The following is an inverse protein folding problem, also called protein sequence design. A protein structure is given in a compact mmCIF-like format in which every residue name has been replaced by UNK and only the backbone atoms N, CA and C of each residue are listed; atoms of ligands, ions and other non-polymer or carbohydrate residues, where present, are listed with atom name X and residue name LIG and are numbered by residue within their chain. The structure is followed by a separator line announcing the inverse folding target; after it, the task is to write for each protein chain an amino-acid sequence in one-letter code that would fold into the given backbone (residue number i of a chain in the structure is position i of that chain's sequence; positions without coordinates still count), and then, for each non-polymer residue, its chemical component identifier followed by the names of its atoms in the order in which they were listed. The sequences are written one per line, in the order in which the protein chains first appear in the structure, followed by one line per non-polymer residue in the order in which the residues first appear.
data_IF_804336243237
#
_entry.id   IF_804336243237
#
_cell.length_a   1.000
_cell.length_b   1.000
_cell.length_c   1.000
_cell.angle_alpha   90.00
_cell.angle_beta   90.00
_cell.angle_gamma   90.00
#
_symmetry.space_group_name_H-M   'P 1'
#
loop_
_entity.id
_entity.type
_entity.pdbx_description
1 polymer ?
#
# COMPACT_ATOMS: atom_id res chain seq x y z
N UNK A 1 -20.64 31.51 14.80
CA UNK A 1 -20.04 30.53 15.68
C UNK A 1 -18.34 30.60 16.26
N UNK A 2 -18.29 30.88 17.40
CA UNK A 2 -16.78 31.33 17.58
C UNK A 2 -16.17 30.16 17.72
N UNK A 3 -15.38 29.09 16.36
CA UNK A 3 -14.85 28.48 16.30
C UNK A 3 -14.09 28.14 17.62
N UNK A 4 -14.07 26.86 18.42
CA UNK A 4 -13.01 26.98 19.46
C UNK A 4 -11.78 26.74 18.75
N UNK A 5 -10.85 27.11 19.79
CA UNK A 5 -9.01 26.46 19.07
C UNK A 5 -9.20 25.10 19.47
N UNK A 6 -8.87 24.48 17.86
CA UNK A 6 -8.52 23.00 17.97
C UNK A 6 -7.25 22.67 19.78
N UNK A 7 -7.62 21.35 20.23
CA UNK A 7 -6.78 20.91 21.28
C UNK A 7 -5.87 20.44 20.87
N UNK A 8 -4.64 20.58 21.70
CA UNK A 8 -3.23 19.88 21.23
C UNK A 8 -3.43 18.18 21.94
N UNK A 9 -3.53 16.87 20.79
CA UNK A 9 -3.48 16.10 21.21
C UNK A 9 -2.31 15.01 21.73
N UNK A 10 -1.23 15.48 20.62
CA UNK A 10 0.22 15.00 20.71
C UNK A 10 1.27 15.57 20.12
N UNK A 11 2.49 15.90 20.30
CA UNK A 11 3.41 16.34 20.16
C UNK A 11 5.08 15.97 20.34
N UNK A 12 5.66 15.28 19.48
CA UNK A 12 6.56 14.80 19.09
C UNK A 12 7.61 14.89 20.05
N UNK A 13 8.12 14.22 21.15
CA UNK A 13 9.51 15.11 21.94
C UNK A 13 10.65 14.77 21.60
N UNK A 14 11.66 15.65 22.07
CA UNK A 14 13.05 15.70 21.09
C UNK A 14 13.87 14.31 20.70
N UNK A 15 13.58 13.14 21.76
CA UNK A 15 14.04 11.85 21.38
C UNK A 15 12.94 11.55 20.33
N UNK A 16 12.20 11.18 19.95
CA UNK A 16 11.49 10.78 19.07
C UNK A 16 11.82 11.80 17.62
N UNK A 17 11.93 12.80 17.59
CA UNK A 17 12.11 13.74 16.40
C UNK A 17 13.31 13.51 16.02
N UNK A 18 14.29 13.42 16.37
CA UNK A 18 15.07 13.18 16.22
C UNK A 18 15.80 11.57 15.72
N UNK A 19 14.79 10.57 16.20
CA UNK A 19 14.93 9.06 15.18
C UNK A 19 14.19 8.81 14.37
N UNK A 20 13.35 10.26 13.41
CA UNK A 20 12.63 10.01 12.67
C UNK A 20 13.62 9.95 11.04
N UNK A 21 12.71 8.96 10.06
CA UNK A 21 13.39 9.18 9.16
C UNK A 21 13.94 10.50 8.46
N UNK A 22 12.18 11.07 8.56
CA UNK A 22 12.24 12.54 8.20
C UNK A 22 13.22 13.59 8.49
N UNK A 23 13.86 13.42 10.11
CA UNK A 23 15.09 14.30 10.54
C UNK A 23 16.23 13.90 9.69
N UNK A 24 16.57 12.31 9.73
CA UNK A 24 17.33 11.91 8.98
C UNK A 24 17.98 12.47 7.52
N UNK A 25 16.45 12.21 7.18
CA UNK A 25 16.15 12.85 5.57
C UNK A 25 16.49 14.37 5.33
N UNK A 26 16.10 15.26 6.02
CA UNK A 26 17.04 16.67 6.15
C UNK A 26 18.14 17.29 6.90
N UNK A 27 18.67 16.27 7.99
CA UNK A 27 20.33 16.25 7.91
C UNK A 27 21.36 15.32 6.63
N UNK A 28 20.79 14.59 6.03
CA UNK A 28 20.85 14.09 4.41
C UNK A 28 21.54 15.54 3.82
N UNK A 29 20.14 15.75 3.53
CA UNK A 29 19.75 17.16 2.70
C UNK A 29 21.18 18.06 2.64
N UNK A 30 20.95 18.69 3.76
CA UNK A 30 22.41 19.54 4.71
C UNK A 30 23.50 19.30 3.95
N UNK A 31 23.83 18.21 4.37
CA UNK A 31 25.48 17.66 4.64
C UNK A 31 25.72 17.42 2.78
N UNK A 32 24.70 16.85 2.03
CA UNK A 32 24.75 16.40 0.74
C UNK A 32 24.43 17.31 -0.40
N UNK A 33 23.64 18.23 -0.48
CA UNK A 33 23.17 19.01 -1.42
C UNK A 33 23.02 20.48 -0.70
N UNK A 34 23.45 20.95 0.92
CA UNK A 34 23.27 22.68 0.85
C UNK A 34 21.98 22.93 1.29
N UNK A 35 21.07 22.14 1.75
CA UNK A 35 19.60 23.17 1.58
C UNK A 35 19.58 22.76 2.83
N UNK A 36 19.34 23.74 3.80
CA UNK A 36 19.20 24.02 5.14
C UNK A 36 17.66 24.57 5.11
N UNK A 37 17.04 23.21 6.27
CA UNK A 37 15.61 23.76 6.70
C UNK A 37 15.58 23.39 7.67
N UNK A 38 14.83 24.67 8.80
CA UNK A 38 14.93 24.33 10.20
C UNK A 38 13.47 24.02 10.14
N UNK A 39 12.31 24.13 9.44
CA UNK A 39 10.72 23.67 9.47
C UNK A 39 10.75 23.10 8.57
N UNK A 40 9.26 22.00 9.16
CA UNK A 40 8.51 21.16 8.05
C UNK A 40 7.89 21.85 6.37
N UNK A 41 7.66 23.29 6.91
CA UNK A 41 6.53 24.13 6.18
C UNK A 41 7.96 24.66 4.97
N UNK A 42 9.65 24.92 5.50
CA UNK A 42 10.46 25.24 4.62
C UNK A 42 10.99 24.17 3.64
N UNK A 43 10.67 23.08 4.30
CA UNK A 43 11.03 21.67 3.61
C UNK A 43 10.14 21.50 2.40
N UNK A 44 8.92 21.42 3.08
CA UNK A 44 7.65 21.46 1.81
C UNK A 44 7.76 22.66 1.01
N UNK A 45 7.94 23.74 0.74
CA UNK A 45 7.94 24.80 0.33
C UNK A 45 9.40 24.23 -0.50
N UNK A 46 10.42 24.29 -0.57
CA UNK A 46 11.48 23.67 -1.54
C UNK A 46 10.80 22.41 -2.00
N UNK A 47 10.67 21.47 -1.73
CA UNK A 47 9.62 20.31 -2.18
C UNK A 47 8.97 20.31 -3.05
N UNK A 48 8.21 21.66 -3.06
CA UNK A 48 7.23 22.30 -4.71
C UNK A 48 7.37 23.10 -5.16
N UNK A 49 8.87 24.00 -4.56
CA UNK A 49 9.59 24.82 -5.74
C UNK A 49 10.43 24.37 -6.22
N UNK A 50 11.44 23.51 -5.99
CA UNK A 50 12.27 22.92 -6.45
C UNK A 50 12.26 21.42 -7.16
N UNK A 51 11.25 21.56 -7.93
CA UNK A 51 10.90 19.69 -8.43
C UNK A 51 12.05 19.07 -8.56
N UNK A 52 12.95 19.43 -9.36
CA UNK A 52 13.98 19.18 -9.80
C UNK A 52 14.97 18.38 -8.93
N UNK A 53 15.23 19.31 -8.07
CA UNK A 53 16.21 18.95 -7.01
C UNK A 53 15.46 18.24 -5.84
N UNK A 54 14.19 17.94 -5.91
CA UNK A 54 13.28 17.42 -4.55
C UNK A 54 13.49 16.21 -5.06
N UNK A 55 12.82 15.49 -6.24
CA UNK A 55 12.81 14.40 -6.84
C UNK A 55 14.35 13.35 -7.27
N UNK A 56 14.77 14.31 -7.82
CA UNK A 56 16.57 14.06 -7.61
C UNK A 56 16.90 13.39 -6.32
N UNK A 57 16.71 14.24 -5.13
CA UNK A 57 17.40 14.13 -3.87
C UNK A 57 16.66 12.65 -3.27
N UNK A 58 15.45 12.49 -3.15
CA UNK A 58 14.36 11.28 -3.03
C UNK A 58 15.34 10.09 -3.70
N UNK A 59 15.70 10.25 -5.07
CA UNK A 59 15.84 9.27 -5.93
C UNK A 59 17.24 9.18 -5.43
N UNK A 60 18.25 9.67 -5.25
CA UNK A 60 19.34 9.71 -4.30
C UNK A 60 19.56 9.03 -2.86
N UNK A 61 18.70 9.73 -2.31
CA UNK A 61 18.94 9.26 -0.79
C UNK A 61 18.45 7.77 -0.38
N UNK A 62 17.16 7.77 -1.19
CA UNK A 62 17.01 5.84 -1.28
C UNK A 62 17.55 4.97 -2.70
N UNK A 63 18.52 5.10 -2.74
CA UNK A 63 19.63 4.71 -4.02
C UNK A 63 18.27 3.88 -4.91
N UNK A 64 17.88 5.02 -5.69
CA UNK A 64 16.84 4.49 -6.51
C UNK A 64 17.80 3.76 -7.90
N UNK A 65 17.87 2.79 -8.01
CA UNK A 65 18.98 1.89 -8.98
C UNK A 65 18.13 2.23 -10.63
N UNK A 66 18.68 2.84 -11.43
CA UNK A 66 18.89 3.25 -12.87
C UNK A 66 19.46 2.10 -12.92
N UNK A 67 18.75 0.94 -14.50
CA UNK A 67 19.54 0.21 -15.16
C UNK A 67 20.12 1.05 -16.56
N UNK A 68 19.57 2.08 -17.01
CA UNK A 68 19.16 3.42 -17.64
C UNK A 68 19.49 4.59 -16.85
N UNK A 69 20.59 5.47 -16.82
CA UNK A 69 20.28 7.06 -16.34
C UNK A 69 19.40 7.28 -17.20
N UNK A 70 18.76 8.82 -15.92
CA UNK A 70 17.77 9.68 -16.51
C UNK A 70 18.70 10.31 -17.71
N UNK A 71 18.42 11.35 -18.29
CA UNK A 71 19.11 12.21 -19.62
C UNK A 71 18.90 13.69 -18.64
N UNK A 72 17.39 13.75 -17.57
CA UNK A 72 17.13 14.79 -16.58
C UNK A 72 15.99 14.45 -15.98
N UNK A 73 15.83 15.23 -14.79
CA UNK A 73 14.82 15.05 -13.78
C UNK A 73 13.42 14.83 -14.16
N UNK A 74 13.21 15.92 -14.61
CA UNK A 74 12.13 16.74 -14.95
C UNK A 74 12.58 16.99 -16.92
N UNK A 75 12.19 16.32 -17.46
CA UNK A 75 12.33 16.67 -19.22
C UNK A 75 11.17 18.21 -19.95
N UNK A 76 9.84 17.42 -19.27
CA UNK A 76 8.43 18.46 -19.83
C UNK A 76 7.91 18.79 -18.44
N UNK A 77 7.79 19.75 -18.18
CA UNK A 77 6.99 20.18 -17.16
C UNK A 77 5.54 20.22 -17.07
N UNK A 78 4.63 20.07 -18.33
CA UNK A 78 3.16 20.86 -18.81
C UNK A 78 2.48 19.35 -18.33
N UNK A 79 1.12 19.79 -17.55
CA UNK A 79 0.25 18.73 -16.86
C UNK A 79 -0.91 18.91 -17.99
N UNK A 80 -1.69 17.78 -18.71
CA UNK A 80 -1.18 16.65 -18.41
C UNK A 80 0.03 16.42 -19.44
N UNK A 81 0.66 15.41 -19.02
CA UNK A 81 2.04 14.83 -19.57
C UNK A 81 3.55 14.70 -19.15
N UNK A 82 3.68 15.44 -18.19
CA UNK A 82 4.79 15.54 -17.50
C UNK A 82 5.85 14.52 -17.69
N UNK A 83 7.21 14.83 -18.02
CA UNK A 83 8.34 13.65 -18.48
C UNK A 83 8.95 13.45 -17.43
N UNK A 84 8.64 12.36 -16.27
CA UNK A 84 10.07 12.61 -15.26
C UNK A 84 10.71 11.84 -15.72
N UNK A 85 12.01 11.65 -15.43
CA UNK A 85 13.20 10.97 -15.56
C UNK A 85 13.11 10.04 -16.89
N UNK A 86 13.29 11.13 -18.01
CA UNK A 86 13.05 10.62 -18.91
C UNK A 86 14.93 9.55 -19.72
N UNK A 87 14.40 8.49 -20.28
CA UNK A 87 15.53 7.49 -20.46
C UNK A 87 16.21 6.68 -19.50
N UNK A 88 15.27 7.22 -18.82
CA UNK A 88 15.52 6.14 -17.28
C UNK A 88 15.28 4.95 -17.50
N UNK A 89 15.74 3.84 -16.77
CA UNK A 89 14.60 2.53 -16.72
C UNK A 89 15.58 1.75 -15.34
N UNK A 90 14.19 1.44 -15.12
CA UNK A 90 13.95 0.83 -13.07
C UNK A 90 13.00 -0.44 -13.21
N UNK A 91 13.29 -1.05 -12.28
CA UNK A 91 12.17 -2.24 -11.59
C UNK A 91 11.34 -1.96 -10.29
N UNK A 92 10.17 -1.36 -10.05
CA UNK A 92 9.69 -1.46 -8.88
C UNK A 92 9.90 -2.93 -8.08
N UNK A 93 9.43 -3.80 -8.56
CA UNK A 93 9.90 -5.06 -7.22
C UNK A 93 10.82 -6.05 -7.03
N UNK A 94 12.27 -5.03 -8.10
CA UNK A 94 13.77 -4.92 -7.65
C UNK A 94 14.09 -4.17 -6.57
N UNK A 95 13.62 -2.80 -5.89
CA UNK A 95 13.94 -2.31 -5.07
C UNK A 95 13.06 -2.79 -3.69
N UNK A 96 11.62 -3.91 -4.07
CA UNK A 96 11.14 -4.46 -2.88
C UNK A 96 12.01 -5.78 -2.55
N UNK A 97 12.57 -6.42 -3.46
CA UNK A 97 13.37 -7.62 -2.97
C UNK A 97 15.24 -6.99 -3.07
N UNK A 98 15.16 -5.79 -3.10
CA UNK A 98 16.78 -5.55 -2.95
C UNK A 98 17.46 -5.86 -1.31
N UNK A 99 18.07 -6.06 -1.07
CA UNK A 99 19.13 -6.13 0.58
C UNK A 99 18.19 -6.95 1.13
N UNK A 100 17.26 -8.06 0.91
CA UNK A 100 16.46 -8.40 2.25
C UNK A 100 16.73 -9.91 2.69
N UNK A 101 17.42 -9.86 4.25
CA UNK A 101 17.83 -11.05 5.08
C UNK A 101 16.32 -12.03 4.31
N UNK A 102 17.05 -13.42 3.74
CA UNK A 102 15.93 -14.45 3.65
C UNK A 102 15.20 -15.02 4.62
N UNK A 103 16.02 -14.65 5.65
CA UNK A 103 15.01 -15.12 6.58
C UNK A 103 14.25 -14.61 7.44
N UNK A 104 14.14 -12.75 7.06
CA UNK A 104 13.79 -12.08 7.68
C UNK A 104 12.04 -12.12 7.33
N UNK A 105 10.88 -11.71 8.33
CA UNK A 105 9.41 -11.95 7.67
C UNK A 105 9.25 -10.63 6.71
N UNK A 106 8.70 -10.84 5.48
CA UNK A 106 8.16 -9.70 4.91
C UNK A 106 6.78 -9.94 4.91
N UNK A 107 6.30 -10.70 5.53
CA UNK A 107 4.88 -10.84 5.71
C UNK A 107 3.77 -11.62 6.74
N UNK A 108 2.96 -11.18 7.38
CA UNK A 108 1.84 -11.98 8.51
C UNK A 108 0.94 -11.78 7.53
N UNK A 109 0.21 -12.87 7.93
CA UNK A 109 -1.19 -12.65 7.37
C UNK A 109 -1.96 -13.63 7.89
N UNK A 110 -2.95 -13.28 8.15
CA UNK A 110 -4.56 -13.62 8.46
C UNK A 110 -5.60 -13.91 7.52
N UNK A 111 -6.36 -14.99 7.81
CA UNK A 111 -8.43 -14.83 7.37
C UNK A 111 -9.33 -15.01 8.15
N UNK A 112 -10.43 -15.44 7.82
CA UNK A 112 -11.36 -16.01 8.58
C UNK A 112 -11.43 -17.69 8.16
N UNK A 113 -10.91 -17.81 7.23
CA UNK A 113 -10.14 -19.09 6.87
C UNK A 113 -8.67 -20.15 7.46
N UNK A 114 -7.71 -18.78 7.49
CA UNK A 114 -6.57 -18.83 7.69
C UNK A 114 -6.50 -18.49 9.41
N UNK A 115 -5.06 -19.73 10.11
CA UNK A 115 -4.88 -18.48 11.10
C UNK A 115 -4.22 -17.68 11.27
N UNK A 116 -2.97 -16.83 11.56
CA UNK A 116 -2.15 -15.97 11.88
C UNK A 116 -0.95 -16.64 11.31
N UNK A 117 -0.22 -15.91 10.09
CA UNK A 117 1.02 -17.13 9.66
C UNK A 117 1.71 -15.90 8.89
N UNK A 118 3.34 -16.40 9.12
CA UNK A 118 4.27 -15.55 8.68
C UNK A 118 4.65 -16.17 7.39
N UNK A 119 5.18 -14.97 6.48
CA UNK A 119 6.28 -15.67 5.38
C UNK A 119 7.54 -14.93 5.03
N UNK A 120 8.38 -15.41 5.30
CA UNK A 120 9.74 -14.64 4.79
C UNK A 120 9.89 -14.40 3.36
N UNK A 121 11.25 -13.29 3.36
CA UNK A 121 11.46 -13.05 2.02
C UNK A 121 12.05 -13.97 1.09
N UNK A 122 12.51 -14.88 1.79
CA UNK A 122 13.05 -16.20 0.99
C UNK A 122 11.40 -16.90 0.41
N UNK A 123 10.56 -16.91 0.90
CA UNK A 123 9.49 -17.96 0.80
C UNK A 123 8.68 -16.64 -0.26
N UNK A 124 8.75 -15.75 0.07
CA UNK A 124 7.66 -14.82 -0.58
C UNK A 124 8.79 -14.37 -2.30
N UNK A 125 10.27 -14.21 -2.33
CA UNK A 125 10.66 -14.69 -3.50
C UNK A 125 10.62 -16.07 -4.14
N UNK A 126 10.44 -16.68 -3.65
CA UNK A 126 10.22 -18.48 -4.32
C UNK A 126 8.56 -18.52 -4.43
N UNK A 127 7.85 -18.13 -4.00
CA UNK A 127 6.37 -18.33 -4.56
C UNK A 127 6.50 -16.92 -5.64
N UNK A 128 6.70 -15.48 -5.46
CA UNK A 128 6.94 -15.12 -6.53
C UNK A 128 7.48 -15.37 -7.70
N UNK A 129 8.63 -16.27 -7.94
CA UNK A 129 9.62 -16.46 -8.95
C UNK A 129 8.69 -18.17 -9.67
N UNK A 130 8.06 -18.42 -8.89
CA UNK A 130 7.23 -19.91 -9.67
C UNK A 130 5.59 -19.16 -9.90
N UNK A 131 5.14 -18.50 -9.81
CA UNK A 131 4.27 -17.21 -9.95
C UNK A 131 4.46 -16.49 -11.65
N UNK A 132 5.52 -16.06 -11.54
CA UNK A 132 6.17 -15.62 -12.31
C UNK A 132 6.47 -16.75 -13.65
N UNK A 133 7.16 -17.79 -13.47
CA UNK A 133 7.17 -18.64 -14.48
C UNK A 133 6.46 -19.55 -14.71
N UNK A 134 5.21 -19.37 -14.14
CA UNK A 134 3.90 -20.07 -14.87
C UNK A 134 2.86 -18.81 -15.79
N UNK A 135 3.18 -17.47 -15.05
CA UNK A 135 2.98 -16.33 -16.47
C UNK A 135 3.46 -16.57 -17.63
N UNK A 136 4.40 -16.74 -17.68
CA UNK A 136 5.74 -16.96 -18.52
C UNK A 136 5.01 -17.73 -19.79
N UNK A 137 5.08 -18.75 -18.78
CA UNK A 137 4.34 -20.39 -19.84
C UNK A 137 2.99 -20.35 -20.57
N UNK A 138 2.27 -19.24 -19.63
CA UNK A 138 0.95 -18.55 -20.73
C UNK A 138 1.65 -17.56 -21.46
N UNK A 139 2.31 -17.13 -21.57
CA UNK A 139 2.97 -16.31 -22.73
C UNK A 139 2.82 -15.00 -22.25
N UNK A 140 2.34 -14.79 -21.05
CA UNK A 140 2.64 -13.27 -20.45
C UNK A 140 4.05 -12.61 -20.35
N UNK A 141 4.48 -11.32 -21.55
CA UNK A 141 5.44 -10.38 -21.20
C UNK A 141 4.94 -9.19 -20.90
N UNK A 142 6.23 -8.68 -21.18
CA UNK A 142 5.86 -6.93 -20.75
C UNK A 142 4.87 -6.18 -21.66
N UNK A 143 4.26 -5.54 -20.74
CA UNK A 143 2.65 -4.79 -21.35
C UNK A 143 1.76 -5.65 -21.40
N UNK A 144 1.71 -6.63 -21.25
CA UNK A 144 0.60 -7.47 -20.97
C UNK A 144 -0.14 -7.30 -19.70
N UNK A 145 -1.49 -7.29 -19.54
CA UNK A 145 -1.96 -7.03 -18.42
C UNK A 145 -2.75 -8.66 -17.51
N UNK A 146 -2.17 -8.71 -16.48
CA UNK A 146 -2.83 -9.61 -15.41
C UNK A 146 -3.56 -9.08 -14.28
N UNK A 147 -5.03 -9.46 -14.59
CA UNK A 147 -6.04 -9.07 -13.10
C UNK A 147 -6.12 -10.24 -12.58
N UNK A 148 -6.31 -9.85 -11.36
CA UNK A 148 -6.97 -10.37 -10.01
C UNK A 148 -8.08 -10.18 -9.44
N UNK A 149 -8.78 -11.36 -9.63
CA UNK A 149 -10.13 -11.38 -8.69
C UNK A 149 -9.72 -12.38 -7.40
N UNK A 150 -9.40 -11.75 -6.69
CA UNK A 150 -8.47 -12.48 -5.38
C UNK A 150 -8.54 -11.46 -4.08
N UNK A 151 -8.47 -11.85 -2.64
CA UNK A 151 -8.52 -11.25 -1.91
C UNK A 151 -7.17 -10.70 -1.63
N UNK A 152 -7.03 -10.24 0.05
CA UNK A 152 -5.65 -9.81 0.45
C UNK A 152 -4.85 -10.60 1.35
N UNK A 153 -4.30 -11.48 0.71
CA UNK A 153 -3.43 -12.58 0.91
C UNK A 153 -2.40 -12.91 -0.19
N UNK A 154 -1.04 -13.53 1.19
CA UNK A 154 0.05 -13.99 0.38
C UNK A 154 0.33 -13.99 -0.87
N UNK A 155 -0.65 -14.80 -1.82
CA UNK A 155 -0.83 -15.23 -2.76
C UNK A 155 -0.92 -14.16 -3.94
N UNK A 156 -1.42 -13.17 -3.32
CA UNK A 156 -1.79 -11.73 -4.51
C UNK A 156 -1.00 -11.04 -4.31
N UNK A 157 -0.19 -10.68 -3.33
CA UNK A 157 1.25 -10.12 -3.15
C UNK A 157 1.94 -10.49 -3.92
N UNK A 158 2.36 -11.83 -4.24
CA UNK A 158 3.32 -13.13 -4.65
C UNK A 158 2.86 -12.30 -6.46
N UNK A 159 1.95 -12.86 -6.89
CA UNK A 159 1.33 -12.68 -7.89
C UNK A 159 1.34 -11.18 -8.35
N UNK A 160 1.52 -10.10 -7.77
CA UNK A 160 0.98 -8.72 -8.33
C UNK A 160 3.27 -8.67 -8.67
N UNK A 161 3.75 -9.22 -7.81
CA UNK A 161 5.29 -8.91 -7.51
C UNK A 161 6.10 -9.66 -9.22
N UNK A 162 5.15 -11.02 -9.18
CA UNK A 162 5.61 -11.63 -10.65
C UNK A 162 5.17 -10.77 -11.46
N UNK A 163 3.94 -10.38 -11.57
CA UNK A 163 3.72 -9.58 -12.88
C UNK A 163 4.04 -8.66 -13.62
N UNK A 164 5.11 -7.34 -12.22
CA UNK A 164 5.52 -6.19 -12.27
C UNK A 164 6.96 -7.01 -12.48
N UNK A 165 7.56 -7.57 -12.17
CA UNK A 165 8.82 -8.67 -12.35
C UNK A 165 9.15 -8.92 -13.90
N UNK A 166 8.05 -9.15 -14.81
CA UNK A 166 8.06 -9.36 -15.92
C UNK A 166 7.45 -7.99 -17.25
N UNK A 167 7.83 -6.73 -16.46
CA UNK A 167 7.06 -5.61 -17.12
C UNK A 167 6.13 -5.65 -17.37
N UNK A 168 4.95 -6.39 -17.10
CA UNK A 168 3.70 -7.33 -17.13
C UNK A 168 2.62 -6.20 -16.22
N UNK A 169 1.61 -5.63 -16.57
CA UNK A 169 0.75 -4.42 -16.12
C UNK A 169 -0.07 -5.22 -15.02
N UNK A 170 -0.54 -4.92 -14.11
CA UNK A 170 -0.95 -5.04 -12.27
C UNK A 170 -2.53 -4.61 -12.63
N UNK A 171 -3.67 -5.15 -12.44
CA UNK A 171 -4.41 -5.06 -11.88
C UNK A 171 -5.66 -5.91 -10.76
N UNK A 172 -6.33 -5.88 -10.04
CA UNK A 172 -6.97 -6.30 -9.09
C UNK A 172 -8.51 -5.73 -8.61
N UNK A 173 -9.56 -6.96 -8.11
CA UNK A 173 -10.37 -6.67 -7.72
C UNK A 173 -11.02 -7.53 -6.86
N UNK A 174 -11.38 -6.86 -5.08
CA UNK A 174 -11.88 -8.11 -4.44
C UNK A 174 -13.01 -9.02 -4.53
N UNK A 175 -12.95 -10.28 -4.02
CA UNK A 175 -13.48 -11.34 -4.63
C UNK A 175 -15.26 -11.24 -4.21
N UNK A 176 -15.85 -9.57 -3.21
CA UNK A 176 -16.87 -9.69 -2.83
C UNK A 176 -17.41 -8.47 -3.95
N UNK A 177 -16.77 -8.11 -4.89
CA UNK A 177 -17.41 -7.22 -5.95
C UNK A 177 -18.28 -8.40 -6.77
N UNK A 178 -19.90 -7.47 -7.32
CA UNK A 178 -20.06 -8.54 -8.17
C UNK A 178 -19.46 -8.45 -9.99
N UNK A 179 -19.82 -9.56 -10.13
CA UNK A 179 -19.59 -9.92 -11.52
C UNK A 179 -19.67 -8.42 -12.53
N UNK A 180 -20.63 -8.08 -12.76
CA UNK A 180 -20.70 -6.78 -13.90
C UNK A 180 -19.79 -5.78 -13.15
N UNK A 181 -19.69 -5.55 -11.69
CA UNK A 181 -18.41 -4.31 -11.06
C UNK A 181 -17.01 -4.46 -11.60
N UNK A 182 -16.74 -5.83 -11.93
CA UNK A 182 -15.21 -6.66 -12.29
C UNK A 182 -15.36 -6.72 -13.44
N UNK A 183 -16.26 -6.83 -14.68
CA UNK A 183 -16.33 -6.50 -15.80
C UNK A 183 -15.75 -5.32 -16.38
N UNK A 184 -16.68 -4.48 -15.73
CA UNK A 184 -17.36 -2.85 -15.98
C UNK A 184 -15.43 -2.51 -15.74
N UNK A 185 -14.85 -2.76 -14.82
CA UNK A 185 -12.93 -2.91 -14.87
C UNK A 185 -12.01 -3.32 -15.53
N UNK A 186 -12.21 -4.63 -15.49
CA UNK A 186 -11.10 -5.47 -16.74
C UNK A 186 -11.15 -5.39 -18.13
N UNK A 187 -12.65 -5.30 -18.41
CA UNK A 187 -12.69 -5.08 -20.06
C UNK A 187 -12.11 -3.92 -20.98
N UNK A 188 -11.92 -3.16 -20.06
CA UNK A 188 -11.25 -1.50 -20.55
C UNK A 188 -9.25 -2.09 -20.76
N UNK A 189 -9.45 -3.06 -20.56
CA UNK A 189 -7.65 -2.77 -20.19
C UNK A 189 -7.18 -4.46 -20.63
N UNK A 190 -8.17 -5.47 -21.34
CA UNK A 190 -7.77 -6.26 -22.35
C UNK A 190 -7.24 -7.75 -21.55
N UNK A 191 -7.11 -8.17 -20.13
CA UNK A 191 -6.17 -8.98 -19.70
C UNK A 191 -5.46 -9.88 -20.54
N UNK A 192 -4.75 -10.52 -20.64
CA UNK A 192 -4.21 -11.42 -20.91
C UNK A 192 -4.56 -12.80 -19.84
N UNK A 193 -3.97 -12.28 -18.78
CA UNK A 193 -4.70 -13.63 -17.57
C UNK A 193 -5.60 -12.68 -16.76
N UNK A 194 -6.20 -14.11 -16.41
CA UNK A 194 -7.34 -13.94 -14.94
C UNK A 194 -6.89 -14.29 -14.08
N UNK A 195 -6.33 -14.05 -13.02
CA UNK A 195 -6.20 -15.02 -11.77
C UNK A 195 -7.24 -14.66 -10.61
N UNK A 196 -8.19 -15.69 -10.20
CA UNK A 196 -9.18 -15.94 -9.69
C UNK A 196 -9.21 -17.07 -8.18
N UNK A 197 -10.11 -16.31 -6.89
CA UNK A 197 -10.31 -17.21 -6.19
C UNK A 197 -11.58 -18.31 -6.40
N UNK A 198 -11.66 -19.44 -5.63
CA UNK A 198 -12.86 -20.12 -6.24
C UNK A 198 -13.74 -19.08 -4.93
N UNK A 199 -13.61 -18.66 -3.98
CA UNK A 199 -14.25 -18.17 -2.95
C UNK A 199 -13.27 -18.12 -1.72
N UNK A 200 -14.80 -17.76 -0.83
CA UNK A 200 -13.98 -16.94 0.58
C UNK A 200 -14.95 -16.57 1.44
N UNK A 201 -14.17 -16.24 2.65
CA UNK A 201 -14.65 -16.56 3.73
C UNK A 201 -15.00 -15.03 4.32
N UNK A 202 -16.68 -14.69 4.95
CA UNK A 202 -16.19 -13.24 5.67
C UNK A 202 -18.16 -13.32 6.65
N UNK A 203 -17.63 -13.19 7.59
CA UNK A 203 -18.20 -12.38 8.39
C UNK A 203 -18.59 -14.39 8.75
N UNK A 204 -18.19 -15.24 8.96
CA UNK A 204 -18.51 -16.56 9.48
C UNK A 204 -19.09 -17.45 8.03
N UNK A 205 -19.33 -16.70 6.90
CA UNK A 205 -20.17 -17.15 5.91
C UNK A 205 -18.88 -17.48 4.87
N UNK A 206 -19.50 -18.95 4.22
CA UNK A 206 -18.67 -18.93 2.88
C UNK A 206 -19.29 -18.52 2.01
N UNK A 207 -18.53 -18.06 0.92
CA UNK A 207 -19.06 -17.26 -0.29
C UNK A 207 -18.34 -18.04 -1.94
N UNK A 208 -19.13 -19.01 -2.37
CA UNK A 208 -18.69 -19.51 -3.42
C UNK A 208 -18.25 -18.26 -4.43
N UNK A 209 -17.68 -18.96 -5.43
CA UNK A 209 -17.29 -17.65 -6.25
C UNK A 209 -17.23 -18.28 -8.09
N UNK A 210 -17.15 -19.49 -8.01
CA UNK A 210 -16.82 -20.57 -9.21
C UNK A 210 -17.72 -19.89 -10.22
N UNK A 211 -19.30 -19.87 -9.95
CA UNK A 211 -19.74 -19.01 -10.91
C UNK A 211 -19.96 -17.85 -11.57
N UNK A 212 -19.47 -16.98 -10.43
CA UNK A 212 -19.44 -14.99 -10.66
C UNK A 212 -17.57 -15.17 -11.69
N UNK A 213 -16.53 -16.28 -10.89
CA UNK A 213 -15.52 -16.06 -11.92
C UNK A 213 -15.86 -16.77 -12.96
N UNK A 214 -16.40 -17.69 -13.64
CA UNK A 214 -17.00 -18.09 -14.93
C UNK A 214 -17.49 -16.72 -15.62
N UNK A 215 -18.31 -16.65 -15.33
CA UNK A 215 -19.40 -15.15 -16.15
C UNK A 215 -18.41 -13.93 -16.05
N UNK A 216 -17.62 -13.57 -15.43
CA UNK A 216 -15.80 -12.65 -15.65
C UNK A 216 -15.35 -13.16 -16.66
N UNK A 217 -14.98 -14.51 -16.88
CA UNK A 217 -14.10 -14.65 -17.67
C UNK A 217 -14.76 -14.83 -19.13
N UNK A 218 -15.75 -14.97 -19.04
CA UNK A 218 -16.62 -15.51 -20.25
C UNK A 218 -16.69 -13.86 -20.99
N UNK A 219 -16.92 -12.87 -20.39
CA UNK A 219 -16.75 -11.58 -20.77
C UNK A 219 -15.40 -10.63 -21.19
N UNK A 220 -14.84 -11.14 -19.82
CA UNK A 220 -13.18 -10.51 -19.74
C UNK A 220 -12.52 -10.82 -21.08
N UNK A 221 -12.50 -12.61 -21.38
CA UNK A 221 -11.94 -13.28 -21.96
C UNK A 221 -10.51 -13.56 -20.63
N UNK A 222 -8.42 -14.25 -21.89
CA UNK A 222 -7.25 -14.08 -21.57
C UNK A 222 -7.42 -15.72 -21.13
N UNK A 223 -6.53 -16.07 -20.35
CA UNK A 223 -6.26 -17.53 -19.77
C UNK A 223 -6.91 -17.28 -18.18
N UNK A 224 -8.10 -18.13 -17.62
CA UNK A 224 -8.23 -18.00 -16.53
C UNK A 224 -7.16 -19.27 -15.62
N UNK A 225 -7.04 -18.42 -14.67
CA UNK A 225 -6.27 -19.43 -13.51
C UNK A 225 -7.00 -19.35 -11.98
N UNK A 226 -7.13 -20.31 -11.95
CA UNK A 226 -7.55 -20.56 -10.35
C UNK A 226 -6.92 -20.72 -8.95
N UNK A 227 -7.14 -20.09 -8.01
CA UNK A 227 -7.03 -20.50 -6.86
C UNK A 227 -7.74 -21.21 -6.01
N UNK A 228 -7.56 -22.00 -5.62
CA UNK A 228 -8.50 -23.37 -4.22
C UNK A 228 -8.05 -22.20 -3.12
N UNK A 229 -8.91 -21.27 -2.67
CA UNK A 229 -8.26 -20.74 -1.78
C UNK A 229 -9.79 -21.00 -0.51
N UNK A 230 -10.84 -20.86 -0.75
CA UNK A 230 -12.16 -21.54 0.01
C UNK A 230 -11.96 -22.64 0.54
N UNK A 231 -11.53 -23.51 -0.73
CA UNK A 231 -11.58 -25.44 -0.70
C UNK A 231 -9.93 -25.76 0.27
N UNK A 232 -9.06 -24.76 0.30
CA UNK A 232 -7.28 -24.93 0.57
C UNK A 232 -6.96 -25.88 -0.76
N UNK A 233 -6.82 -26.07 -1.73
CA UNK A 233 -6.39 -26.48 -2.96
C UNK A 233 -5.24 -25.84 -3.56
N UNK A 234 -5.16 -24.47 -3.21
CA UNK A 234 -4.13 -23.65 -3.91
C UNK A 234 -4.17 -23.57 -5.18
N UNK A 235 -3.14 -23.12 -5.80
CA UNK A 235 -3.17 -22.91 -7.70
C UNK A 235 -3.84 -24.40 -8.19
N UNK A 236 -4.29 -24.06 -9.38
CA UNK A 236 -4.61 -24.96 -10.39
C UNK A 236 -3.06 -25.91 -10.57
N UNK A 237 -3.56 -27.03 -10.61
CA UNK A 237 -2.33 -28.20 -10.95
C UNK A 237 -1.38 -27.78 -12.39
N UNK A 238 -0.25 -27.44 -12.69
CA UNK A 238 0.52 -27.24 -13.30
C UNK A 238 0.75 -25.81 -14.05
N UNK A 239 0.39 -24.90 -12.98
CA UNK A 239 0.61 -23.40 -13.08
C UNK A 239 1.81 -23.09 -12.57
N UNK A 240 2.04 -23.11 -11.11
CA UNK A 240 3.13 -23.14 -10.91
C UNK A 240 4.74 -23.27 -11.16
N UNK A 241 5.28 -22.92 -11.67
CA UNK A 241 6.67 -22.96 -11.76
C UNK A 241 7.27 -23.71 -10.83
N UNK A 242 8.66 -24.59 -11.55
CA UNK A 242 9.46 -25.86 -10.48
C UNK A 242 9.83 -25.06 -9.12
N UNK A 243 10.36 -25.55 -8.13
CA UNK A 243 10.82 -24.92 -7.02
C UNK A 243 11.44 -24.12 -6.82
N UNK A 244 12.98 -24.35 -8.02
CA UNK A 244 14.15 -23.59 -8.04
C UNK A 244 13.81 -22.61 -8.76
N UNK A 245 12.42 -22.31 -9.17
CA UNK A 245 12.53 -21.07 -10.51
C UNK A 245 13.06 -20.09 -9.75
N UNK A 246 13.71 -19.39 -10.96
CA UNK A 246 14.90 -18.08 -10.83
C UNK A 246 13.48 -16.88 -10.99
N UNK A 247 13.78 -15.59 -9.89
CA UNK A 247 12.89 -14.27 -10.38
C UNK A 247 13.62 -13.68 -10.92
N UNK A 248 13.14 -13.13 -12.05
CA UNK A 248 13.54 -11.99 -13.15
C UNK A 248 12.99 -11.08 -13.03
N UNK A 249 13.62 -9.91 -13.01
CA UNK A 249 13.34 -8.68 -12.43
C UNK A 249 13.36 -7.38 -13.79
N UNK A 250 12.66 -7.68 -14.32
CA UNK A 250 12.82 -7.03 -16.06
C UNK A 250 12.61 -5.54 -15.79
N UNK A 251 14.26 -4.36 -16.43
CA UNK A 251 13.60 -3.24 -16.35
C UNK A 251 13.26 -2.70 -17.41
N UNK A 252 12.18 -1.82 -16.81
CA UNK A 252 11.05 -1.05 -17.39
C UNK A 252 11.34 0.67 -17.83
N UNK A 253 11.09 1.33 -18.62
CA UNK A 253 10.88 2.75 -18.73
C UNK A 253 10.32 3.06 -17.95
N UNK A 254 10.70 4.46 -17.08
CA UNK A 254 10.66 4.92 -15.97
C UNK A 254 8.86 5.29 -15.90
N UNK A 255 8.25 5.96 -17.02
CA UNK A 255 6.90 5.49 -16.88
C UNK A 255 6.31 4.48 -17.58
N UNK A 256 6.47 3.51 -17.57
CA UNK A 256 6.22 2.16 -18.09
C UNK A 256 4.98 1.56 -17.04
N UNK A 257 3.81 1.44 -17.32
CA UNK A 257 2.38 1.08 -16.49
C UNK A 257 2.61 -0.08 -15.39
N UNK A 258 3.03 0.37 -14.12
CA UNK A 258 3.07 -1.16 -13.17
C UNK A 258 1.75 -1.61 -12.87
N UNK A 259 0.67 -0.50 -12.75
CA UNK A 259 -0.77 -1.24 -12.68
C UNK A 259 -2.07 -0.16 -12.90
N UNK A 260 -3.15 -1.01 -12.99
CA UNK A 260 -4.25 -0.19 -13.15
C UNK A 260 -4.99 0.09 -12.58
N UNK A 261 -5.71 1.16 -11.47
CA UNK A 261 -6.42 1.25 -10.44
C UNK A 261 -7.94 1.78 -11.31
N UNK A 262 -9.18 2.45 -10.44
CA UNK A 262 -10.08 2.17 -10.61
C UNK A 262 -10.50 3.34 -9.36
N UNK A 263 -11.16 5.02 -10.20
CA UNK A 263 -11.76 5.33 -9.42
C UNK A 263 -13.62 5.64 -9.52
N UNK A 264 -14.24 5.96 -8.79
CA UNK A 264 -15.53 5.94 -9.29
C UNK A 264 -15.91 7.31 -9.99
N UNK A 265 -16.15 6.63 -11.56
CA UNK A 265 -16.58 7.64 -12.56
C UNK A 265 -17.64 8.42 -11.97
N UNK A 266 -18.22 10.07 -12.49
CA UNK A 266 -19.08 10.59 -12.21
C UNK A 266 -20.11 10.32 -13.35
N UNK A 267 -19.93 9.40 -14.68
CA UNK A 267 -19.84 9.40 -15.63
C UNK A 267 -20.75 8.00 -15.99
N UNK A 268 -20.53 6.75 -15.07
CA UNK A 268 -21.34 6.11 -14.68
C UNK A 268 -19.66 4.29 -15.08
N UNK A 269 -19.24 4.53 -15.69
CA UNK A 269 -18.21 3.29 -15.96
C UNK A 269 -17.08 4.24 -14.94
N UNK A 270 -16.47 2.52 -13.94
CA UNK A 270 -15.43 3.20 -13.64
C UNK A 270 -14.16 4.27 -13.90
N UNK A 271 -13.18 5.23 -13.74
CA UNK A 271 -11.96 5.52 -14.38
C UNK A 271 -11.10 4.71 -14.44
N UNK A 272 -10.36 4.26 -15.04
CA UNK A 272 -9.24 3.34 -15.40
C UNK A 272 -7.70 4.58 -15.14
N UNK A 273 -6.93 4.20 -13.82
CA UNK A 273 -5.96 5.42 -13.51
C UNK A 273 -4.52 4.18 -13.73
N UNK A 274 -3.95 5.14 -14.80
CA UNK A 274 -2.92 4.29 -14.91
C UNK A 274 -1.54 4.63 -14.28
N UNK A 275 -0.68 4.02 -13.51
CA UNK A 275 0.14 4.30 -12.50
C UNK A 275 1.55 3.55 -13.17
N UNK A 276 3.24 4.53 -13.36
CA UNK A 276 4.22 4.07 -13.64
C UNK A 276 4.99 3.50 -12.60
N UNK A 277 5.99 2.44 -12.62
CA UNK A 277 7.06 2.32 -11.62
C UNK A 277 7.54 3.09 -11.03
N UNK A 278 8.26 4.19 -12.05
CA UNK A 278 9.53 4.99 -11.63
C UNK A 278 8.69 5.53 -10.61
N UNK A 279 7.36 6.50 -11.12
CA UNK A 279 6.13 7.47 -9.98
C UNK A 279 6.05 7.01 -9.08
N UNK A 280 5.47 5.92 -8.69
CA UNK A 280 5.17 4.87 -7.90
C UNK A 280 6.38 4.91 -6.71
N UNK A 281 7.65 4.33 -7.33
CA UNK A 281 8.53 3.72 -6.59
C UNK A 281 8.87 5.01 -5.90
N UNK A 282 8.71 6.32 -6.60
CA UNK A 282 9.56 7.57 -5.23
C UNK A 282 8.65 8.52 -4.78
N UNK A 283 7.57 8.28 -5.03
CA UNK A 283 5.99 8.43 -3.96
C UNK A 283 6.09 7.31 -3.20
N UNK A 284 6.29 6.09 -3.32
CA UNK A 284 6.12 5.44 -1.77
C UNK A 284 7.21 5.10 -1.20
N UNK A 285 8.32 5.48 -2.21
CA UNK A 285 9.66 5.28 -0.90
C UNK A 285 9.60 6.82 -0.11
N UNK A 286 8.87 8.13 -0.50
CA UNK A 286 8.89 9.64 0.01
C UNK A 286 8.23 9.21 1.00
N UNK A 287 6.50 8.39 0.72
CA UNK A 287 5.40 8.57 1.41
C UNK A 287 5.84 7.72 2.98
N UNK A 288 6.04 6.21 2.58
CA UNK A 288 6.13 5.23 3.72
C UNK A 288 7.73 5.99 4.61
N UNK A 289 8.79 6.17 3.93
CA UNK A 289 9.68 6.51 5.07
C UNK A 289 9.48 7.69 5.46
N UNK A 290 9.14 8.63 4.93
CA UNK A 290 9.53 10.30 5.15
C UNK A 290 7.68 11.01 6.14
N UNK A 291 6.97 9.76 5.57
CA UNK A 291 5.75 10.69 6.21
C UNK A 291 4.95 9.39 7.18
N UNK A 292 5.27 8.45 7.11
CA UNK A 292 4.81 7.07 8.08
C UNK A 292 5.68 6.71 9.10
N UNK A 293 7.19 6.88 8.48
CA UNK A 293 8.31 6.89 9.58
C UNK A 293 8.40 5.37 9.61
N UNK A 294 8.17 4.38 8.57
CA UNK A 294 8.68 3.35 8.66
C UNK A 294 10.20 2.72 8.94
N UNK A 295 10.16 2.22 9.59
CA UNK A 295 11.38 0.92 10.50
C UNK A 295 11.66 -0.04 10.11
N UNK A 296 12.76 -1.13 10.50
CA UNK A 296 12.68 -2.33 10.36
C UNK A 296 12.28 -3.18 11.36
N UNK A 297 12.05 -2.75 12.50
CA UNK A 297 10.89 -3.52 13.72
C UNK A 297 9.00 -3.01 13.15
N UNK A 298 9.08 -2.28 12.47
CA UNK A 298 7.53 -2.12 12.01
C UNK A 298 7.10 -3.32 11.48
N UNK A 299 5.75 -3.14 11.98
CA UNK A 299 4.61 -4.15 11.23
C UNK A 299 3.73 -3.21 11.19
N UNK A 300 3.47 -2.85 9.88
CA UNK A 300 2.53 -1.81 9.34
C UNK A 300 1.31 -3.08 8.52
N UNK A 301 0.50 -2.76 9.26
CA UNK A 301 -1.17 -2.65 8.78
C UNK A 301 -1.91 -1.71 7.89
N UNK A 302 -2.98 -2.35 6.90
CA UNK A 302 -3.86 -1.32 6.63
C UNK A 302 -5.02 -2.20 6.25
N UNK A 303 -6.12 -1.62 7.03
CA UNK A 303 -7.78 -2.46 6.31
C UNK A 303 -7.59 -2.15 5.20
N UNK A 304 -8.20 -3.41 4.12
CA UNK A 304 -7.85 -3.03 2.96
C UNK A 304 -8.73 -4.23 2.37
N UNK A 305 -9.32 -4.22 1.03
CA UNK A 305 -9.47 -4.97 -0.13
C UNK A 305 -8.59 -4.77 -1.11
N UNK A 306 -8.09 -5.58 -1.77
CA UNK A 306 -7.41 -5.52 -3.16
C UNK A 306 -8.22 -4.37 -4.52
N UNK A 307 -9.48 -4.18 -3.72
CA UNK A 307 -10.19 -3.09 -5.12
C UNK A 307 -10.26 -2.03 -4.93
N UNK A 308 -9.36 -1.62 -3.21
CA UNK A 308 -9.39 -0.22 -2.55
C UNK A 308 -7.73 -0.03 -3.39
N UNK A 309 -7.28 1.36 -3.04
CA UNK A 309 -5.85 1.34 -3.92
C UNK A 309 -5.29 1.41 -2.38
N UNK A 310 -5.66 1.56 -0.79
CA UNK A 310 -5.05 1.15 0.42
C UNK A 310 -4.48 -0.15 0.04
N UNK A 311 -4.45 -0.93 -0.68
CA UNK A 311 -3.62 -2.55 -0.47
C UNK A 311 -2.14 -1.76 -1.81
N UNK A 312 -2.56 -1.29 -2.62
CA UNK A 312 -1.60 -0.66 -3.19
C UNK A 312 -0.14 -0.01 -2.87
N UNK A 313 -1.42 0.91 -1.36
CA UNK A 313 -0.41 1.99 -0.29
C UNK A 313 0.20 0.87 0.80
N UNK A 314 -0.42 -0.36 1.33
CA UNK A 314 0.41 -1.35 1.91
C UNK A 314 1.14 -1.90 2.36
N UNK A 315 1.07 -2.61 0.23
CA UNK A 315 2.33 -3.39 -0.34
C UNK A 315 2.89 -2.29 -0.60
N UNK A 316 3.43 -0.94 -1.23
CA UNK A 316 4.21 0.04 -0.82
C UNK A 316 5.41 0.29 0.41
N UNK A 317 4.64 -0.54 1.57
CA UNK A 317 5.36 -0.29 2.76
C UNK A 317 6.54 -1.45 2.83
N UNK A 318 6.44 -2.50 1.61
CA UNK A 318 7.79 -3.53 1.31
C UNK A 318 8.90 -3.05 0.49
N UNK A 319 8.96 -1.38 0.64
CA UNK A 319 9.80 -0.67 -0.21
C UNK A 319 10.77 -0.13 0.60
N UNK A 320 10.41 -0.13 2.30
CA UNK A 320 10.76 0.04 3.33
C UNK A 320 11.58 -1.64 4.03
N UNK A 321 12.57 -0.71 5.45
CA UNK A 321 12.68 -2.09 5.50
C UNK A 321 11.69 -3.10 6.83
N UNK A 322 10.27 -2.14 6.85
CA UNK A 322 9.48 -2.77 7.64
C UNK A 322 8.17 -4.12 7.20
N UNK A 323 7.94 -4.77 7.68
CA UNK A 323 6.69 -5.87 7.60
C UNK A 323 5.57 -5.51 6.99
N UNK A 324 4.80 -6.43 6.48
CA UNK A 324 3.23 -5.96 6.69
C UNK A 324 2.50 -6.84 6.87
N UNK A 325 1.50 -6.62 7.58
CA UNK A 325 0.41 -7.39 7.69
C UNK A 325 -0.87 -7.51 7.45
N UNK A 326 -1.49 -8.90 6.22
CA UNK A 326 -2.49 -8.73 5.50
C UNK A 326 -3.15 -9.59 6.82
N UNK A 327 -4.49 -8.84 5.80
CA UNK A 327 -6.29 -9.69 6.64
C UNK A 327 -7.09 -9.70 5.75
N UNK A 328 -7.73 -10.63 5.53
CA UNK A 328 -8.77 -11.14 4.49
C UNK A 328 -9.93 -11.58 5.66
N UNK A 329 -11.00 -11.14 5.62
CA UNK A 329 -11.92 -11.00 6.58
C UNK A 329 -13.02 -9.95 7.02
N UNK A 330 -14.04 -10.24 8.04
CA UNK A 330 -15.30 -8.72 8.46
C UNK A 330 -14.63 -8.15 8.88
N UNK A 331 -14.40 -6.73 8.93
CA UNK A 331 -13.39 -6.39 10.73
C UNK A 331 -14.49 -6.38 11.71
N UNK A 332 -15.48 -6.72 11.61
CA UNK A 332 -16.56 -6.38 12.79
C UNK A 332 -17.05 -7.76 13.10
N UNK A 333 -16.48 -9.26 12.52
CA UNK A 333 -16.70 -10.29 12.74
C UNK A 333 -15.65 -11.22 13.82
N UNK A 334 -15.82 -11.82 14.58
CA UNK A 334 -17.54 -12.18 15.27
C UNK A 334 -17.76 -10.81 16.05
N UNK A 335 -17.03 -9.69 16.53
CA UNK A 335 -17.06 -8.52 17.34
C UNK A 335 -16.22 -7.62 16.24
N UNK A 336 -16.53 -6.02 16.91
CA UNK A 336 -15.62 -4.87 16.04
C UNK A 336 -14.16 -5.16 16.80
N UNK A 337 -13.62 -6.16 17.93
CA UNK A 337 -12.49 -6.24 18.55
C UNK A 337 -11.75 -7.07 17.29
N UNK A 338 -11.76 -7.53 16.41
CA UNK A 338 -11.37 -8.37 15.54
C UNK A 338 -10.45 -7.53 14.90
N UNK A 339 -9.66 -6.12 14.77
CA UNK A 339 -8.57 -5.40 14.25
C UNK A 339 -7.73 -5.55 15.29
N UNK A 340 -8.59 -5.22 16.39
CA UNK A 340 -7.91 -4.67 18.02
C UNK A 340 -6.92 -6.19 18.08
N UNK A 341 -7.68 -7.29 18.20
CA UNK A 341 -7.16 -8.68 18.35
C UNK A 341 -5.86 -8.70 17.58
N UNK A 342 -6.21 -8.47 15.91
CA UNK A 342 -5.43 -8.55 14.97
C UNK A 342 -4.18 -8.38 15.51
N UNK A 343 -4.10 -6.69 16.11
CA UNK A 343 -3.30 -5.88 16.14
C UNK A 343 -2.14 -6.45 17.56
N UNK A 344 -3.06 -6.94 18.60
CA UNK A 344 -2.15 -7.69 19.86
C UNK A 344 -1.70 -8.93 19.20
N UNK A 345 -2.10 -9.64 18.24
CA UNK A 345 -1.84 -11.43 17.59
C UNK A 345 -0.28 -11.04 17.14
N UNK A 346 -0.49 -10.04 15.85
CA UNK A 346 0.48 -10.24 14.93
C UNK A 346 1.74 -8.71 15.77
N UNK A 347 1.10 -8.48 16.58
CA UNK A 347 2.12 -7.31 17.35
C UNK A 347 2.37 -6.10 16.17
N UNK A 348 1.33 -5.26 15.71
CA UNK A 348 1.22 -4.38 14.62
C UNK A 348 1.72 -3.27 15.38
N UNK A 349 2.66 -2.31 14.95
CA UNK A 349 2.98 -1.50 14.88
C UNK A 349 2.57 0.32 14.71
N UNK A 350 1.80 -0.02 13.46
CA UNK A 350 1.02 0.94 13.01
C UNK A 350 -0.16 0.58 12.29
N UNK A 351 -1.61 0.54 12.56
CA UNK A 351 -2.40 0.52 12.46
C UNK A 351 -3.37 1.15 11.93
N UNK A 352 -3.37 0.77 10.17
CA UNK A 352 -4.69 1.97 9.47
C UNK A 352 -5.91 1.24 9.39
N UNK A 353 -6.74 2.28 8.85
CA UNK A 353 -7.99 1.75 9.05
C UNK A 353 -8.99 3.11 8.68
N UNK A 354 -10.03 3.19 8.24
CA UNK A 354 -10.88 4.03 8.12
C UNK A 354 -11.77 5.39 9.10
N UNK A 355 -12.08 5.99 9.12
CA UNK A 355 -12.83 7.51 10.28
C UNK A 355 -14.46 6.17 10.46
N UNK A 356 -14.61 5.50 9.18
CA UNK A 356 -16.25 5.17 9.76
C UNK A 356 -16.16 3.75 10.89
N UNK A 357 -15.07 3.43 10.75
CA UNK A 357 -14.65 1.84 11.38
C UNK A 357 -14.11 2.52 12.57
N UNK A 358 -13.56 3.47 13.01
CA UNK A 358 -13.55 3.87 14.60
C UNK A 358 -14.39 4.81 14.81
N UNK A 359 -15.49 5.18 14.32
CA UNK A 359 -16.96 5.98 14.66
C UNK A 359 -17.77 4.55 15.25
N UNK A 360 -18.01 3.59 14.29
CA UNK A 360 -18.11 1.81 14.85
C UNK A 360 -18.17 1.07 16.08
N UNK A 361 -16.51 1.39 16.47
CA UNK A 361 -16.02 1.15 17.36
C UNK A 361 -16.47 2.11 19.05
N UNK A 362 -16.66 3.28 18.55
CA UNK A 362 -17.05 4.23 19.69
C UNK A 362 -18.32 4.05 19.91
N UNK A 363 -19.22 3.67 18.62
CA UNK A 363 -20.81 3.62 18.80
C UNK A 363 -20.88 1.91 19.63
N UNK A 364 -20.49 1.17 19.43
CA UNK A 364 -20.48 0.08 19.81
C UNK A 364 -19.85 -0.37 21.64
N UNK A 365 -18.98 1.08 22.04
CA UNK A 365 -18.32 0.96 23.35
C UNK A 365 -17.21 0.08 23.15
N UNK A 366 -16.62 -0.02 22.44
CA UNK A 366 -15.43 -0.97 22.18
C UNK A 366 -14.15 -0.39 22.99
N UNK A 367 -13.25 -1.45 23.54
CA UNK A 367 -12.36 -0.97 24.47
C UNK A 367 -11.08 -0.98 24.22
N UNK A 368 -10.31 -0.45 23.02
CA UNK A 368 -8.99 -1.15 21.95
C UNK A 368 -7.69 -1.97 23.07
N UNK A 369 -7.58 -1.45 24.40
CA UNK A 369 -6.75 -1.42 25.28
C UNK A 369 -7.14 -2.09 26.19
N UNK A 370 -8.75 -3.38 26.27
CA UNK A 370 -9.11 -4.35 26.94
C UNK A 370 -8.42 -5.04 28.14
N UNK A 371 -7.88 -5.83 29.16
CA UNK A 371 -7.69 -6.74 29.85
C UNK A 371 -7.42 -7.55 29.22
N UNK A 372 -5.90 -7.94 29.13
CA UNK A 372 -5.58 -9.40 28.23
C UNK A 372 -4.71 -8.97 26.59
N UNK A 373 -5.55 -7.93 26.33
CA UNK A 373 -4.90 -7.18 24.29
C UNK A 373 -4.01 -6.62 24.70
N UNK A 374 -2.17 -7.01 24.59
CA UNK A 374 -1.58 -6.36 24.39
C UNK A 374 -1.01 -5.39 23.36
N UNK A 375 -1.07 -4.19 23.09
CA UNK A 375 -0.97 -2.97 22.30
C UNK A 375 0.00 -2.04 22.22
N UNK A 376 0.64 -2.60 23.43
CA UNK A 376 1.95 -2.01 23.69
C UNK A 376 3.04 -1.84 22.33
N UNK A 377 2.94 -2.26 21.59
CA UNK A 377 3.70 -1.99 20.46
C UNK A 377 3.14 -1.64 19.44
N UNK A 378 2.31 -0.97 19.26
CA UNK A 378 1.23 -0.05 18.67
C UNK A 378 1.70 1.64 18.38
N UNK A 379 2.50 2.22 17.71
CA UNK A 379 3.19 3.35 17.95
C UNK A 379 2.00 4.39 17.15
N UNK A 380 1.44 3.89 16.28
CA UNK A 380 0.52 4.88 15.11
C UNK A 380 -0.48 4.22 14.82
N UNK A 381 -1.63 5.34 14.46
CA UNK A 381 -2.96 4.62 14.00
C UNK A 381 -3.38 5.69 13.09
N UNK A 382 -3.24 5.39 11.99
CA UNK A 382 -3.76 5.99 10.85
C UNK A 382 -5.11 5.65 10.41
N UNK A 383 -5.70 7.12 9.88
CA UNK A 383 -6.98 7.17 9.46
C UNK A 383 -7.41 7.55 8.09
N UNK A 384 -8.18 7.19 7.19
CA UNK A 384 -9.18 7.94 5.67
C UNK A 384 -9.75 7.60 5.28
N UNK A 385 -10.35 8.16 3.88
CA UNK A 385 -11.06 7.25 3.58
C UNK A 385 -12.57 8.18 3.74
N UNK A 386 -12.58 8.83 5.04
CA UNK A 386 -13.64 10.16 5.07
C UNK A 386 -12.79 10.86 6.32
N UNK A 387 -13.14 12.17 6.32
CA UNK A 387 -12.90 12.60 7.64
C UNK A 387 -13.05 12.32 9.05
N UNK A 388 -11.96 11.93 9.61
CA UNK A 388 -11.75 12.04 11.29
C UNK A 388 -12.91 12.86 12.21
N UNK A 389 -13.93 12.89 12.78
CA UNK A 389 -14.40 13.46 13.57
C UNK A 389 -13.63 14.08 14.99
N UNK A 390 -13.49 14.62 15.41
CA UNK A 390 -12.59 15.41 16.47
C UNK A 390 -12.94 14.47 17.71
N UNK A 391 -14.34 13.88 18.04
CA UNK A 391 -14.48 12.67 18.96
C UNK A 391 -13.88 11.61 18.53
N UNK A 392 -13.56 11.30 17.07
CA UNK A 392 -12.64 10.71 16.82
C UNK A 392 -11.03 10.21 17.40
N UNK A 393 -10.82 11.66 17.04
CA UNK A 393 -9.33 12.05 17.43
C UNK A 393 -9.35 11.56 19.16
N UNK A 394 -10.35 12.47 19.88
CA UNK A 394 -10.03 12.02 21.51
C UNK A 394 -10.09 10.68 22.21
N UNK A 395 -10.96 9.94 21.28
CA UNK A 395 -11.14 8.36 21.65
C UNK A 395 -9.91 7.57 21.78
N UNK A 396 -9.02 7.69 20.39
CA UNK A 396 -8.10 7.50 19.82
C UNK A 396 -6.96 7.35 21.09
N UNK A 397 -6.93 8.44 21.60
CA UNK A 397 -6.19 9.28 22.83
C UNK A 397 -6.16 8.47 23.77
N UNK A 398 -7.89 8.40 23.93
CA UNK A 398 -8.42 8.22 25.72
C UNK A 398 -8.38 6.58 25.52
N UNK A 399 -8.52 5.61 24.17
CA UNK A 399 -8.10 4.48 24.24
C UNK A 399 -6.43 4.21 24.20
N UNK A 400 -6.03 4.49 23.62
CA UNK A 400 -4.55 4.23 23.51
C UNK A 400 -3.57 4.63 24.31
N UNK A 401 -3.51 5.78 25.04
CA UNK A 401 -3.01 6.75 25.68
C UNK A 401 -1.93 7.81 24.66
N UNK A 402 -1.14 8.87 25.36
CA UNK A 402 -0.87 9.99 24.89
C UNK A 402 0.25 9.72 24.16
N UNK A 403 0.86 9.05 24.08
CA UNK A 403 1.95 8.70 23.43
C UNK A 403 1.74 7.65 21.67
N UNK A 404 1.12 7.59 21.77
CA UNK A 404 0.45 6.78 20.15
C UNK A 404 0.18 8.35 19.41
N UNK A 405 1.12 8.21 18.08
CA UNK A 405 0.81 8.98 17.47
C UNK A 405 -0.64 8.69 16.20
N UNK A 406 -1.54 9.75 15.95
CA UNK A 406 -2.66 9.44 15.69
C UNK A 406 -2.61 10.56 14.09
N UNK A 407 -2.50 9.84 12.65
CA UNK A 407 -2.54 10.78 11.56
C UNK A 407 -3.70 10.79 10.61
N UNK A 408 -4.21 11.44 10.49
CA UNK A 408 -5.53 11.28 9.64
C UNK A 408 -5.00 11.63 8.18
N UNK A 409 -5.35 10.85 7.35
CA UNK A 409 -4.70 11.61 5.89
C UNK A 409 -6.10 11.65 4.70
N UNK A 410 -5.80 12.37 3.68
CA UNK A 410 -6.48 12.76 2.63
C UNK A 410 -5.79 12.56 1.31
N UNK A 411 -6.31 11.76 0.32
CA UNK A 411 -5.53 11.48 -0.38
C UNK A 411 -6.20 11.11 -1.60
N UNK A 412 -5.79 10.49 -2.58
CA UNK A 412 -6.74 10.09 -3.32
C UNK A 412 -6.10 8.24 -4.33
N UNK A 413 -7.02 8.05 -5.13
CA UNK A 413 -6.19 6.85 -6.40
C UNK A 413 -5.28 7.53 -7.57
N UNK A 414 -5.50 8.84 -7.75
CA UNK A 414 -4.81 9.11 -8.65
C UNK A 414 -3.15 9.30 -8.12
N UNK A 415 -2.74 9.64 -7.15
CA UNK A 415 -1.23 9.33 -6.31
C UNK A 415 -0.73 8.23 -5.93
N UNK A 416 -2.15 7.42 -5.28
CA UNK A 416 -1.88 6.04 -4.50
C UNK A 416 -1.24 6.39 -2.97
N UNK A 417 -0.97 7.57 -2.79
CA UNK A 417 -0.68 7.60 -1.77
C UNK A 417 -1.72 8.95 -0.80
N UNK A 418 -1.04 10.49 -0.64
CA UNK A 418 -1.94 11.12 0.50
C UNK A 418 -1.47 12.63 -0.86
N UNK A 419 -2.55 13.26 -0.52
CA UNK A 419 -1.97 15.21 -0.45
C UNK A 419 -1.49 16.01 0.66
N UNK A 420 -2.25 15.39 1.77
CA UNK A 420 -2.55 16.25 3.06
C UNK A 420 -2.44 14.50 4.34
N UNK A 421 -1.56 14.72 4.97
CA UNK A 421 -1.69 13.45 6.06
C UNK A 421 -0.71 13.98 7.56
N UNK A 422 -0.29 12.84 7.42
CA UNK A 422 0.76 12.61 8.69
C UNK A 422 2.17 13.25 8.60
N UNK A 423 2.94 13.63 9.50
CA UNK A 423 4.01 14.36 9.30
C UNK A 423 4.35 14.34 11.30
N UNK A 424 5.62 13.12 11.24
CA UNK A 424 6.11 12.85 12.73
C UNK A 424 7.16 13.86 12.98
N UNK A 425 6.90 14.86 12.72
CA UNK A 425 7.65 16.16 13.57
C UNK A 425 6.70 16.89 14.16
N UNK A 426 5.37 17.02 13.88
CA UNK A 426 4.63 18.27 13.56
C UNK A 426 3.49 17.35 14.65
N UNK A 427 3.11 18.40 15.44
CA UNK A 427 1.94 18.24 16.45
C UNK A 427 0.73 17.53 15.92
N UNK A 428 -0.37 16.94 16.54
CA UNK A 428 -1.73 16.49 16.31
C UNK A 428 -2.54 17.57 17.10
N UNK A 429 -3.50 18.17 16.48
CA UNK A 429 -4.58 18.80 16.99
C UNK A 429 -5.84 18.29 16.49
N UNK A 430 -6.59 18.25 17.30
CA UNK A 430 -8.35 17.66 17.42
C UNK A 430 -9.06 18.04 16.10
N UNK A 431 -9.12 17.22 14.89
CA UNK A 431 -9.97 17.42 14.14
C UNK A 431 -9.02 18.14 13.23
N UNK A 432 -8.21 18.05 12.99
CA UNK A 432 -7.33 18.49 11.31
C UNK A 432 -5.96 17.45 11.28
N UNK A 433 -5.79 17.79 9.65
CA UNK A 433 -4.86 16.90 9.42
C UNK A 433 -3.60 18.18 9.31
N UNK A 434 -2.68 17.13 9.64
CA UNK A 434 -1.23 17.76 10.14
C UNK A 434 -0.57 18.62 9.29
N UNK A 435 -0.36 18.28 7.68
CA UNK A 435 0.47 18.86 6.85
C UNK A 435 0.07 18.59 5.28
N UNK A 436 0.41 19.64 4.70
CA UNK A 436 0.62 19.01 2.92
C UNK A 436 1.77 18.23 2.85
N UNK A 437 1.50 16.80 2.05
CA UNK A 437 2.25 16.18 1.52
C UNK A 437 3.84 16.73 0.58
N UNK A 438 4.67 16.08 0.96
CA UNK A 438 6.06 16.96 -0.01
C UNK A 438 6.20 16.49 -1.63
N UNK A 439 6.34 17.19 -1.58
CA UNK A 439 6.12 17.17 -3.39
C UNK A 439 5.07 17.68 -4.18
N UNK A 440 3.92 17.96 -3.05
CA UNK A 440 2.16 18.00 -3.34
C UNK A 440 2.31 19.36 -3.18
N UNK A 441 2.17 20.55 -4.65
CA UNK A 441 1.41 21.85 -4.08
C UNK A 441 0.01 21.89 -4.24
N UNK A 442 -0.53 21.94 -2.60
CA UNK A 442 -1.64 21.72 -2.16
C UNK A 442 -1.86 23.16 -1.89
N UNK A 443 -3.34 24.10 -1.82
CA UNK A 443 -3.50 25.16 -1.87
C UNK A 443 -5.01 25.29 -1.36
#
# INVERSE_FOLDING_TARGET
MIRRKPQLLWEPDAAFAQRTRLRAYCDWLSAHHGVEVATYDELWRWSTGDLEGFWSSIAEYFGVRFHAPPQAVLGRAEMPGAQWFPGATLSYPEHIFAQRAGEAIALRHASELRPLGVMTWRELRTLTARIQAGLRALGVGRGDRVVAYMPNIAETVAAFLATAGLGAVWSSCSPDFGARSVVDRFAQIEPAVLLAVDGYRYGGRDFDRTQVVDEIHAHVGGTLVRLGYLDGGGFADGFLGPPDAELELAPVPFHHPLWVLYSSGTTGLPKAIVQGHGGILLEQLKHQNLHLDMHAADRAFWFTTTGWMMWNFLVGVLLTPASIVLYDGNPAAPSLDRLWDLAAEAGITCLGTSAAFIASCMKAGVTPAAEGRDLHALRSVGSTGSPLSPEGFRWIYDQLGADTWLFSTSGGTDVCTAFVGGVPLLPVYEGELQARSLGCDVQ
#
